data_IF_152406415594
#
_entry.id   IF_152406415594
#
_cell.length_a   1.000
_cell.length_b   1.000
_cell.length_c   1.000
_cell.angle_alpha   90.00
_cell.angle_beta   90.00
_cell.angle_gamma   90.00
#
_symmetry.space_group_name_H-M   'P 1'
#
loop_
_entity.id
_entity.type
_entity.pdbx_description
1 polymer ?
#
# COMPACT_ATOMS: atom_id res chain seq x y z
N UNK A 1 -17.84 -13.53 -0.45
CA UNK A 1 -18.10 -11.83 -1.23
C UNK A 1 -18.99 -12.22 -2.22
N UNK A 2 -19.28 -13.65 -2.89
CA UNK A 2 -19.98 -13.65 -4.29
C UNK A 2 -19.37 -12.99 -5.69
N UNK A 3 -17.70 -12.65 -5.64
CA UNK A 3 -16.99 -12.26 -6.46
C UNK A 3 -16.92 -12.74 -7.28
N UNK A 4 -16.90 -12.21 -8.70
CA UNK A 4 -16.35 -13.14 -9.92
C UNK A 4 -14.90 -13.71 -9.99
N UNK A 5 -14.22 -14.85 -10.02
CA UNK A 5 -13.29 -15.58 -10.38
C UNK A 5 -11.66 -14.23 -10.49
N UNK A 6 -12.24 -13.75 -11.47
CA UNK A 6 -11.23 -12.76 -12.15
C UNK A 6 -11.02 -11.24 -11.43
N UNK A 7 -12.07 -11.25 -10.32
CA UNK A 7 -11.77 -9.75 -9.49
C UNK A 7 -10.69 -9.64 -8.90
N UNK A 8 -9.69 -10.18 -8.81
CA UNK A 8 -8.43 -9.22 -8.44
C UNK A 8 -7.83 -9.02 -9.98
N UNK A 9 -7.87 -9.85 -10.44
CA UNK A 9 -7.37 -9.65 -12.01
C UNK A 9 -7.40 -7.98 -12.42
N UNK A 10 -9.30 -7.98 -12.19
CA UNK A 10 -9.07 -6.64 -12.75
C UNK A 10 -9.67 -5.81 -11.30
N UNK A 11 -9.38 -5.76 -10.17
CA UNK A 11 -9.04 -4.67 -9.36
C UNK A 11 -7.41 -4.29 -9.56
N UNK A 12 -6.39 -5.12 -9.56
CA UNK A 12 -5.12 -5.16 -9.62
C UNK A 12 -5.06 -3.74 -11.14
N UNK A 13 -5.26 -4.34 -12.03
CA UNK A 13 -5.50 -3.86 -13.41
C UNK A 13 -5.90 -1.97 -13.34
N UNK A 14 -6.85 -1.58 -12.58
CA UNK A 14 -7.39 -0.60 -12.10
C UNK A 14 -6.26 0.43 -10.84
N UNK A 15 -5.95 -0.68 -10.75
CA UNK A 15 -5.23 0.87 -9.75
C UNK A 15 -3.49 1.42 -10.57
N UNK A 16 -3.43 2.49 -10.12
CA UNK A 16 -1.93 2.91 -10.60
C UNK A 16 -0.94 2.30 -10.99
N UNK A 17 -0.71 1.24 -10.22
CA UNK A 17 0.49 0.68 -9.87
C UNK A 17 0.50 -0.64 -11.01
N UNK A 18 -0.75 -1.03 -11.77
CA UNK A 18 -1.28 -2.24 -12.07
C UNK A 18 -1.21 -3.49 -10.97
N UNK A 19 -1.25 -2.69 -9.36
CA UNK A 19 -1.34 -3.95 -8.26
C UNK A 19 -2.26 -3.80 -6.71
N UNK A 20 -2.35 -4.25 -6.80
CA UNK A 20 -2.85 -4.27 -4.76
C UNK A 20 -1.68 -3.88 -4.10
N UNK A 21 -2.27 -3.43 -3.08
CA UNK A 21 -0.78 -3.63 -2.03
C UNK A 21 -0.93 -5.22 -1.42
N UNK A 22 0.22 -5.87 -1.69
CA UNK A 22 0.40 -7.27 -0.89
C UNK A 22 1.18 -7.19 0.57
N UNK A 23 0.93 -8.25 0.98
CA UNK A 23 1.46 -8.37 2.67
C UNK A 23 2.90 -8.50 2.74
N UNK A 24 3.12 -9.23 1.78
CA UNK A 24 4.44 -9.62 1.79
C UNK A 24 5.52 -8.46 1.38
N UNK A 25 5.10 -6.88 0.68
CA UNK A 25 5.43 -6.26 0.33
C UNK A 25 5.79 -5.57 1.48
N UNK A 26 4.68 -4.43 1.86
CA UNK A 26 4.27 -4.00 3.43
C UNK A 26 4.97 -4.58 4.47
N UNK A 27 5.21 -6.41 4.73
CA UNK A 27 6.10 -6.48 5.61
C UNK A 27 7.27 -6.38 5.80
N UNK A 28 8.21 -5.64 4.37
CA UNK A 28 9.39 -5.44 4.29
C UNK A 28 9.40 -4.15 5.26
N UNK A 29 8.75 -3.17 4.55
CA UNK A 29 8.76 -1.91 4.97
C UNK A 29 8.86 -2.12 6.66
N UNK A 30 7.64 -2.83 6.97
CA UNK A 30 7.26 -2.23 8.67
C UNK A 30 8.63 -3.15 9.20
N UNK A 31 9.32 -4.29 8.79
CA UNK A 31 10.49 -4.48 9.27
C UNK A 31 11.57 -3.71 9.28
N UNK A 32 11.72 -3.01 8.05
CA UNK A 32 12.79 -1.72 8.28
C UNK A 32 12.03 -0.71 9.05
N UNK A 33 10.92 -0.23 9.35
CA UNK A 33 10.65 0.81 10.18
C UNK A 33 10.79 0.01 11.71
N UNK A 34 10.29 -0.99 12.05
CA UNK A 34 10.84 -1.24 13.43
C UNK A 34 12.53 -1.30 13.40
N UNK A 35 13.24 -1.32 12.43
CA UNK A 35 14.41 -1.75 12.79
C UNK A 35 15.28 -0.45 13.27
N UNK A 36 16.70 -1.13 13.79
CA UNK A 36 17.50 0.44 14.28
C UNK A 36 17.73 1.40 12.85
N UNK A 37 17.62 0.83 11.94
CA UNK A 37 17.56 1.61 10.53
C UNK A 37 16.72 2.60 10.51
N UNK A 38 15.70 2.73 10.88
CA UNK A 38 14.57 3.70 11.20
C UNK A 38 14.81 4.63 11.40
N UNK A 39 16.28 4.27 12.77
CA UNK A 39 16.87 5.64 13.52
C UNK A 39 15.46 6.16 14.69
N UNK A 40 15.29 7.50 14.59
CA UNK A 40 14.83 8.16 15.44
C UNK A 40 13.46 8.36 14.89
N UNK A 41 12.56 7.83 13.75
CA UNK A 41 11.51 7.95 13.57
C UNK A 41 10.30 7.82 14.05
N UNK A 42 10.01 8.90 15.16
CA UNK A 42 8.48 8.50 15.75
C UNK A 42 7.36 9.21 15.47
N UNK A 43 5.98 9.43 15.87
CA UNK A 43 4.86 9.91 15.55
C UNK A 43 4.12 10.16 14.38
N UNK A 44 4.67 9.21 13.27
CA UNK A 44 4.86 9.70 11.77
C UNK A 44 3.59 8.42 11.37
N UNK A 45 2.91 9.18 10.26
CA UNK A 45 1.82 8.31 9.43
C UNK A 45 2.67 8.07 8.23
N UNK A 46 2.62 6.99 7.56
CA UNK A 46 3.49 6.47 6.39
C UNK A 46 2.00 5.63 5.84
N UNK A 47 1.50 6.66 4.88
CA UNK A 47 0.65 6.12 3.62
C UNK A 47 1.29 5.36 2.48
N UNK A 48 0.93 3.92 2.79
CA UNK A 48 1.48 2.62 1.75
C UNK A 48 0.19 2.36 0.94
N UNK A 49 0.33 3.06 -0.08
CA UNK A 49 -1.09 2.93 -0.91
C UNK A 49 -0.10 3.90 -2.36
N UNK A 50 -1.24 4.15 -3.60
CA UNK A 50 -1.45 4.66 -4.82
C UNK A 50 -1.50 5.95 -4.74
N UNK A 51 -2.07 6.16 -4.04
CA UNK A 51 -2.91 7.76 -3.89
C UNK A 51 -1.80 8.91 -3.56
N UNK A 52 -2.04 10.12 -4.23
CA UNK A 52 -1.55 11.34 -3.64
C UNK A 52 -2.52 11.92 -2.39
N UNK A 53 -2.20 12.18 -1.00
CA UNK A 53 -2.53 12.48 -0.32
C UNK A 53 -2.63 13.77 -0.30
N UNK A 54 -4.26 14.18 -0.16
CA UNK A 54 -4.74 15.59 -0.66
C UNK A 54 -4.81 15.65 -2.11
N UNK A 55 -4.67 14.72 -2.89
CA UNK A 55 -5.41 14.95 -4.15
C UNK A 55 -6.87 14.57 -4.75
N UNK A 56 -7.63 15.40 -3.92
CA UNK A 56 -9.15 15.20 -4.66
C UNK A 56 -9.33 15.83 -5.90
N UNK A 57 -9.56 15.49 -7.21
CA UNK A 57 -10.08 15.97 -7.73
C UNK A 57 -11.79 16.55 -7.05
N UNK A 58 -12.24 17.46 -7.55
CA UNK A 58 -14.01 17.40 -7.37
C UNK A 58 -14.70 16.08 -7.52
#
# INVERSE_FOLDING_TARGET
HDAPDDWLEKAEAAQPMGQLVKPDQLARLISYMISPQSGVMTGSLVDYDQNIAGSSPE
#
